data_IF_402400875666
#
_entry.id   IF_402400875666
#
_cell.length_a   1.000
_cell.length_b   1.000
_cell.length_c   1.000
_cell.angle_alpha   90.00
_cell.angle_beta   90.00
_cell.angle_gamma   90.00
#
_symmetry.space_group_name_H-M   'P 1'
#
loop_
_entity.id
_entity.type
_entity.pdbx_description
1 polymer ?
#
# COMPACT_ATOMS: atom_id res chain seq x y z
N UNK A 1 -2.17 -26.47 2.60
CA UNK A 1 -2.37 -25.21 2.48
C UNK A 1 -0.84 -24.76 1.62
N UNK A 2 0.60 -24.97 2.72
CA UNK A 2 1.43 -25.04 2.60
C UNK A 2 2.33 -25.55 0.99
N UNK A 3 1.65 -26.50 0.85
CA UNK A 3 2.35 -26.77 -0.66
C UNK A 3 2.01 -26.05 -1.75
N UNK A 4 0.85 -25.95 -1.42
CA UNK A 4 0.04 -25.04 -2.63
C UNK A 4 0.47 -23.37 -2.63
N UNK A 5 0.33 -22.99 -1.33
CA UNK A 5 1.19 -21.68 -1.28
C UNK A 5 2.67 -21.49 -1.69
N UNK A 6 3.40 -22.46 -1.66
CA UNK A 6 5.01 -22.40 -1.89
C UNK A 6 5.06 -22.70 -3.41
N UNK A 7 3.85 -23.40 -4.45
CA UNK A 7 3.75 -23.89 -5.63
C UNK A 7 3.41 -22.13 -6.93
N UNK A 8 2.57 -21.42 -5.84
CA UNK A 8 1.80 -20.32 -6.09
C UNK A 8 2.63 -19.05 -6.16
N UNK A 9 3.57 -18.85 -4.35
CA UNK A 9 3.91 -17.92 -4.79
C UNK A 9 4.64 -17.11 -5.29
N UNK A 10 5.76 -17.99 -6.11
CA UNK A 10 7.11 -17.45 -7.22
C UNK A 10 5.71 -16.65 -8.18
N UNK A 11 5.10 -18.05 -8.76
CA UNK A 11 4.14 -16.78 -9.86
C UNK A 11 3.20 -16.11 -9.80
N UNK A 12 2.89 -15.74 -8.30
CA UNK A 12 1.67 -14.22 -7.80
C UNK A 12 3.36 -13.21 -8.22
N UNK A 13 4.38 -14.05 -8.07
CA UNK A 13 5.52 -12.40 -7.63
C UNK A 13 5.66 -11.90 -9.32
N UNK A 14 6.13 -13.35 -9.93
CA UNK A 14 5.91 -13.29 -11.30
C UNK A 14 5.30 -12.23 -11.98
N UNK A 15 3.90 -12.34 -11.88
CA UNK A 15 2.69 -11.60 -12.66
C UNK A 15 2.88 -10.39 -12.01
N UNK A 16 2.94 -10.08 -10.92
CA UNK A 16 3.04 -8.58 -10.15
C UNK A 16 4.11 -7.83 -11.07
N UNK A 17 5.14 -8.58 -11.00
CA UNK A 17 6.57 -8.07 -11.56
C UNK A 17 6.06 -7.55 -12.81
N UNK A 18 5.56 -8.71 -13.76
CA UNK A 18 5.49 -8.53 -15.55
C UNK A 18 4.40 -7.11 -15.53
N UNK A 19 3.34 -6.97 -15.04
CA UNK A 19 1.99 -6.04 -14.65
C UNK A 19 2.65 -4.74 -14.37
N UNK A 20 3.33 -4.62 -13.24
CA UNK A 20 4.02 -3.73 -12.82
C UNK A 20 5.00 -2.97 -14.08
N UNK A 21 6.21 -3.70 -14.61
CA UNK A 21 7.04 -3.50 -15.63
C UNK A 21 6.37 -2.78 -16.95
N UNK A 22 4.70 -3.28 -17.14
CA UNK A 22 4.02 -3.24 -18.12
C UNK A 22 3.41 -1.97 -18.41
N UNK A 23 3.64 -1.10 -17.16
CA UNK A 23 2.73 -0.18 -16.94
C UNK A 23 1.23 0.04 -16.41
N UNK A 24 1.34 -1.62 -16.20
CA UNK A 24 -0.53 -1.83 -15.16
C UNK A 24 -0.43 -1.03 -14.07
N UNK A 25 -1.71 -0.43 -13.89
CA UNK A 25 -2.35 0.23 -12.26
C UNK A 25 -2.41 -0.47 -11.95
N UNK A 26 -1.64 -0.41 -10.20
CA UNK A 26 -1.81 -1.57 -9.52
C UNK A 26 -2.42 -0.21 -8.34
N UNK A 27 -3.36 -1.08 -7.81
CA UNK A 27 -3.76 -0.91 -6.63
C UNK A 27 -3.35 -1.28 -5.36
N UNK A 28 -3.80 -0.90 -4.47
CA UNK A 28 -3.06 -1.59 -2.79
C UNK A 28 -4.47 -2.38 -2.43
N UNK A 29 -4.47 -3.96 -1.90
CA UNK A 29 -5.27 -4.63 -1.13
C UNK A 29 -4.20 -5.59 -0.77
N UNK A 30 -4.74 -5.96 0.61
CA UNK A 30 -4.36 -7.38 1.33
C UNK A 30 -5.29 -8.12 1.29
N UNK A 31 -6.34 -8.61 1.09
CA UNK A 31 -7.18 -9.13 1.49
C UNK A 31 -7.12 -9.88 2.93
N UNK A 32 -7.52 -9.09 3.58
CA UNK A 32 -6.98 -9.61 4.99
C UNK A 32 -7.60 -9.91 6.02
N UNK A 33 -8.09 -11.29 5.67
CA UNK A 33 -9.01 -12.29 6.30
C UNK A 33 -7.98 -13.23 7.37
N UNK A 34 -6.91 -13.71 6.69
CA UNK A 34 -6.08 -14.82 7.12
C UNK A 34 -5.09 -14.25 7.59
N UNK A 35 -4.44 -13.08 7.48
CA UNK A 35 -3.38 -12.85 8.21
C UNK A 35 -3.77 -12.11 9.24
N UNK A 36 -2.81 -11.83 10.18
CA UNK A 36 -2.68 -11.00 11.47
C UNK A 36 -2.50 -9.85 11.21
N UNK A 37 -3.85 -9.05 11.93
CA UNK A 37 -4.25 -7.84 12.11
C UNK A 37 -2.52 -6.92 12.21
N UNK A 38 -2.63 -5.60 11.49
CA UNK A 38 -1.06 -5.04 12.09
C UNK A 38 0.29 -5.23 10.91
N UNK A 39 -0.26 -6.27 10.50
CA UNK A 39 0.80 -6.20 9.54
C UNK A 39 0.72 -6.20 7.95
N UNK A 40 -0.15 -5.44 7.89
CA UNK A 40 -0.74 -4.78 6.10
C UNK A 40 0.54 -4.01 5.69
N UNK A 41 1.34 -3.63 6.00
CA UNK A 41 2.71 -2.74 5.72
C UNK A 41 3.43 -3.41 4.97
N UNK A 42 3.32 -5.14 5.10
CA UNK A 42 4.34 -6.00 4.65
C UNK A 42 3.95 -5.74 3.01
N UNK A 43 2.80 -5.79 2.91
CA UNK A 43 2.65 -5.64 1.30
C UNK A 43 3.05 -4.68 0.89
N UNK A 44 3.86 -3.21 1.40
CA UNK A 44 4.54 -2.33 0.61
C UNK A 44 6.10 -2.91 0.93
N UNK A 45 6.88 -3.79 1.00
CA UNK A 45 7.85 -4.24 1.14
C UNK A 45 7.45 -5.32 0.09
N UNK A 46 6.92 -5.71 0.01
CA UNK A 46 7.07 -7.17 -0.89
C UNK A 46 6.59 -6.71 -2.37
N UNK A 47 5.82 -5.28 -2.67
CA UNK A 47 6.12 -4.41 -3.73
C UNK A 47 7.21 -3.78 -3.85
N UNK A 48 7.71 -3.38 -2.76
CA UNK A 48 9.47 -2.92 -3.40
C UNK A 48 10.45 -4.28 -3.72
N UNK A 49 10.37 -5.02 -3.06
CA UNK A 49 10.86 -6.47 -3.53
C UNK A 49 10.53 -6.49 -4.65
N UNK A 50 10.13 -6.40 -5.23
CA UNK A 50 9.59 -7.01 -6.83
C UNK A 50 9.35 -5.84 -7.84
N UNK A 51 10.44 -4.84 -7.69
CA UNK A 51 10.76 -3.97 -8.39
C UNK A 51 10.16 -2.00 -8.35
N UNK A 52 8.64 -2.25 -7.68
CA UNK A 52 8.40 -1.10 -7.42
C UNK A 52 8.82 -0.02 -6.30
N UNK A 53 9.29 1.18 -7.16
CA UNK A 53 9.69 2.08 -6.39
C UNK A 53 8.77 2.32 -5.11
N UNK A 54 9.29 2.68 -3.63
CA UNK A 54 8.77 3.02 -2.63
C UNK A 54 7.93 4.14 -2.47
N UNK A 55 8.03 5.38 -3.49
CA UNK A 55 6.70 6.35 -4.04
C UNK A 55 5.66 5.59 -4.86
N UNK A 56 6.17 4.87 -5.68
CA UNK A 56 5.03 3.66 -6.13
C UNK A 56 4.22 3.09 -5.43
N UNK A 57 4.68 2.32 -4.59
CA UNK A 57 3.92 1.23 -3.31
C UNK A 57 3.06 2.40 -2.65
N UNK A 58 3.39 3.71 -2.33
CA UNK A 58 2.22 4.46 -1.47
C UNK A 58 1.19 5.14 -2.31
N UNK A 59 1.78 5.37 -3.48
CA UNK A 59 0.30 5.89 -4.44
C UNK A 59 -0.57 4.71 -4.93
N UNK A 60 0.00 3.17 -5.14
CA UNK A 60 -0.57 2.45 -5.10
C UNK A 60 -1.87 2.27 -3.86
N UNK A 61 -1.67 2.51 -2.81
CA UNK A 61 -2.67 2.48 -1.39
C UNK A 61 -2.80 4.02 -1.50
N UNK A 62 -2.68 4.73 -1.98
CA UNK A 62 -3.23 6.06 -2.07
C UNK A 62 -4.18 6.98 -3.10
N UNK A 63 -3.77 7.44 -4.17
CA UNK A 63 -4.54 7.75 -5.41
C UNK A 63 -4.87 6.69 -6.08
N UNK A 64 -3.72 6.24 -6.84
CA UNK A 64 -4.36 4.76 -7.17
C UNK A 64 -5.57 4.08 -7.17
N UNK A 65 -5.19 4.02 -5.91
CA UNK A 65 -6.94 2.93 -5.07
C UNK A 65 -8.18 4.28 -4.98
N UNK A 66 -7.63 5.19 -4.89
CA UNK A 66 -9.07 6.46 -4.77
C UNK A 66 -9.43 6.27 -6.18
N UNK A 67 -8.88 6.34 -7.44
CA UNK A 67 -8.96 6.56 -8.69
C UNK A 67 -10.05 5.30 -9.34
N UNK A 68 -9.07 4.10 -8.42
CA UNK A 68 -10.22 3.45 -8.54
C UNK A 68 -11.61 2.88 -8.22
N UNK A 69 -11.90 3.64 -6.77
CA UNK A 69 -12.43 3.60 -6.36
C UNK A 69 -13.49 4.65 -6.87
N UNK A 70 -13.21 5.54 -7.49
CA UNK A 70 -13.70 7.13 -7.95
C UNK A 70 -13.80 7.81 -7.07
N UNK A 71 -12.77 8.07 -5.85
CA UNK A 71 -12.74 9.00 -4.91
C UNK A 71 -11.76 10.17 -4.93
N UNK A 72 -10.72 10.30 -5.41
CA UNK A 72 -9.88 10.77 -5.53
C UNK A 72 -9.87 12.62 -5.62
N UNK A 73 -11.18 13.25 -5.63
CA UNK A 73 -11.54 14.37 -5.42
C UNK A 73 -11.78 14.60 -3.98
N UNK A 74 -11.99 13.50 -3.12
CA UNK A 74 -12.03 13.38 -2.00
C UNK A 74 -10.60 12.73 -0.34
N UNK A 75 -10.51 12.05 -1.16
CA UNK A 75 -9.26 10.97 -0.58
C UNK A 75 -7.80 10.79 -1.46
N UNK A 76 -6.69 10.29 -0.73
CA UNK A 76 -5.77 9.87 -1.18
C UNK A 76 -4.77 10.52 -1.37
N UNK A 77 -5.41 11.56 -1.04
CA UNK A 77 -3.92 12.91 -0.98
C UNK A 77 -4.32 13.97 -0.28
N UNK A 78 -2.94 14.70 0.55
CA UNK A 78 -2.99 15.89 0.99
C UNK A 78 -3.56 17.24 0.58
N UNK A 79 -4.46 17.06 0.26
CA UNK A 79 -5.23 18.62 -0.68
C UNK A 79 -6.10 19.23 0.08
N UNK A 80 -5.94 20.64 0.43
CA UNK A 80 -7.49 21.38 0.62
C UNK A 80 -8.59 20.83 0.42
N UNK A 81 -9.67 20.65 1.01
CA UNK A 81 -11.00 20.61 0.15
C UNK A 81 -11.31 18.63 0.47
N UNK A 82 -10.09 17.83 1.07
CA UNK A 82 -10.02 16.36 1.01
C UNK A 82 -10.32 16.08 2.16
N UNK A 83 -10.86 14.68 2.91
CA UNK A 83 -11.14 14.22 4.01
C UNK A 83 -9.48 14.37 4.81
N UNK A 84 -9.54 14.63 6.06
CA UNK A 84 -8.27 14.63 6.87
C UNK A 84 -8.39 13.51 7.74
N UNK A 85 -7.69 11.76 6.44
CA UNK A 85 -7.69 10.81 6.34
C UNK A 85 -6.19 10.63 6.52
N UNK A 86 -5.61 10.62 7.53
CA UNK A 86 -3.84 10.76 7.50
C UNK A 86 -3.43 9.96 8.60
N UNK A 87 -2.19 9.52 8.05
CA UNK A 87 -1.33 8.89 8.94
C UNK A 87 0.14 9.42 9.10
N UNK A 88 0.86 9.55 10.44
CA UNK A 88 2.11 10.14 10.14
C UNK A 88 3.25 8.77 11.43
N UNK A 89 4.47 8.92 10.44
CA UNK A 89 5.12 7.92 10.37
C UNK A 89 6.41 8.39 11.06
N UNK A 90 7.20 8.10 11.74
CA UNK A 90 8.57 8.52 11.82
C UNK A 90 9.74 7.94 10.64
N UNK A 91 10.49 9.12 10.34
CA UNK A 91 11.47 8.82 9.10
C UNK A 91 10.18 9.09 8.23
N UNK A 92 11.25 8.43 6.80
CA UNK A 92 11.28 9.04 5.71
C UNK A 92 10.62 7.24 4.80
N UNK A 93 9.52 7.16 4.46
CA UNK A 93 9.26 6.37 4.17
C UNK A 93 9.69 5.73 2.37
N UNK A 94 10.04 6.76 2.09
CA UNK A 94 10.60 6.21 0.86
C UNK A 94 12.22 6.32 0.35
N UNK A 95 12.22 6.37 1.81
CA UNK A 95 14.15 5.85 1.97
C UNK A 95 14.38 4.43 2.38
N UNK A 96 12.97 3.97 3.18
CA UNK A 96 12.61 2.99 3.86
C UNK A 96 11.37 2.53 4.07
N UNK A 97 11.04 1.99 3.60
CA UNK A 97 9.52 1.41 3.14
C UNK A 97 9.02 0.62 4.37
N UNK A 98 9.74 -0.23 5.18
CA UNK A 98 9.52 -1.13 6.28
C UNK A 98 9.24 -0.24 7.45
N UNK A 99 9.37 1.19 7.34
CA UNK A 99 8.98 2.04 8.44
C UNK A 99 7.40 2.31 8.92
N UNK A 100 6.95 2.17 7.84
CA UNK A 100 5.02 2.02 7.75
C UNK A 100 4.49 0.98 8.79
N UNK A 101 5.37 0.06 9.47
CA UNK A 101 5.12 -0.93 10.39
C UNK A 101 4.73 0.55 11.56
N UNK A 102 5.28 0.93 11.78
CA UNK A 102 5.13 1.71 13.41
C UNK A 102 4.16 3.26 12.70
N UNK A 103 3.34 3.19 12.90
CA UNK A 103 2.51 4.21 12.79
C UNK A 103 2.25 4.95 14.07
N UNK A 104 2.85 6.49 14.14
CA UNK A 104 3.21 6.92 15.18
C UNK A 104 1.65 7.34 15.52
N UNK A 105 0.77 8.31 14.10
CA UNK A 105 -0.12 9.14 14.82
C UNK A 105 -1.17 8.47 13.53
N UNK A 106 -2.63 8.26 13.88
CA UNK A 106 -3.89 8.12 12.79
C UNK A 106 -4.99 9.33 13.28
N UNK A 107 -5.00 9.71 12.02
CA UNK A 107 -5.88 10.69 12.30
C UNK A 107 -7.14 10.19 10.63
N UNK A 108 -8.40 10.57 11.70
CA UNK A 108 -9.40 10.14 10.68
C UNK A 108 -10.50 10.89 11.04
N UNK A 109 -11.24 11.75 9.65
CA UNK A 109 -11.97 12.80 9.23
C UNK A 109 -11.50 13.73 10.41
N UNK A 110 -10.20 13.96 10.16
CA UNK A 110 -10.28 15.45 11.16
C UNK A 110 -9.93 15.05 12.58
N UNK A 111 -9.79 14.09 13.24
CA UNK A 111 -10.03 13.35 14.86
C UNK A 111 -8.66 12.67 14.93
N UNK A 112 -7.89 12.93 15.27
CA UNK A 112 -6.58 12.16 16.38
C UNK A 112 -7.19 10.67 16.96
N UNK A 113 -6.81 9.88 16.50
CA UNK A 113 -6.85 8.58 17.52
C UNK A 113 -5.57 8.31 18.22
#
# INVERSE_FOLDING_TARGET
>A
VRPKAASVGPQISGTFKKAYERGVKIAFGTDAGVQKHGTNWREFVYMVENGMSEMKAIQSATMETAKLLRVEDKLGSIEAGKFADLIAVKGNPIEDISILENVEVVIKDGLVY
#
